data_IF_589740905826
#
_entry.id   IF_589740905826
#
_cell.length_a   1.000
_cell.length_b   1.000
_cell.length_c   1.000
_cell.angle_alpha   90.00
_cell.angle_beta   90.00
_cell.angle_gamma   90.00
#
_symmetry.space_group_name_H-M   'P 1'
#
loop_
_entity.id
_entity.type
_entity.pdbx_description
1 polymer ?
#
# COMPACT_ATOMS: atom_id res chain seq x y z
N UNK A 1 -27.71 -32.40 -23.97
CA UNK A 1 -28.05 -31.52 -23.29
C UNK A 1 -28.27 -30.18 -23.17
N UNK A 2 -29.21 -29.53 -22.62
CA UNK A 2 -29.06 -28.04 -22.85
C UNK A 2 -28.14 -27.39 -22.99
N UNK A 3 -27.76 -27.02 -24.43
CA UNK A 3 -26.40 -26.07 -25.00
C UNK A 3 -27.23 -24.53 -24.67
N UNK A 4 -26.65 -23.40 -23.44
CA UNK A 4 -26.52 -22.42 -23.44
C UNK A 4 -26.30 -21.62 -25.18
N UNK A 5 -26.62 -20.94 -25.58
CA UNK A 5 -25.85 -20.28 -27.05
C UNK A 5 -26.13 -18.93 -26.87
N UNK A 6 -24.80 -18.11 -27.40
CA UNK A 6 -24.93 -16.70 -27.26
C UNK A 6 -24.71 -15.91 -28.52
N UNK A 7 -25.83 -15.09 -28.99
CA UNK A 7 -24.94 -14.72 -30.05
C UNK A 7 -25.08 -12.86 -29.61
N UNK A 8 -24.45 -12.34 -30.43
CA UNK A 8 -24.68 -10.71 -30.93
C UNK A 8 -25.74 -10.55 -31.70
N UNK A 9 -26.07 -9.55 -31.73
CA UNK A 9 -27.16 -9.01 -32.66
C UNK A 9 -27.20 -7.57 -32.30
N UNK A 10 -27.63 -6.87 -33.78
CA UNK A 10 -27.58 -5.37 -34.10
C UNK A 10 -29.38 -5.13 -33.95
N UNK A 11 -29.14 -4.09 -33.55
CA UNK A 11 -30.48 -2.87 -33.67
C UNK A 11 -30.33 -1.59 -34.45
N UNK A 12 -31.50 -1.74 -35.71
CA UNK A 12 -30.55 -0.41 -36.33
C UNK A 12 -30.85 0.66 -35.20
N UNK A 13 -31.08 2.23 -35.58
CA UNK A 13 -31.77 2.72 -35.04
C UNK A 13 -33.24 3.06 -35.87
N UNK A 14 -34.13 4.05 -35.65
CA UNK A 14 -35.19 4.34 -36.57
C UNK A 14 -34.98 5.80 -36.88
N UNK A 15 -33.77 6.22 -36.54
CA UNK A 15 -33.43 7.59 -37.52
C UNK A 15 -32.30 7.62 -38.13
N UNK A 16 -32.37 7.98 -39.64
CA UNK A 16 -31.68 7.37 -40.43
C UNK A 16 -30.10 8.29 -40.72
N UNK A 17 -28.76 7.25 -40.36
CA UNK A 17 -27.61 7.93 -40.26
C UNK A 17 -27.44 7.67 -38.44
N UNK A 18 -28.05 7.99 -37.92
CA UNK A 18 -27.59 7.40 -36.82
C UNK A 18 -27.24 5.98 -36.34
N UNK A 19 -26.25 5.97 -35.06
CA UNK A 19 -26.16 4.84 -34.98
C UNK A 19 -27.24 3.67 -34.02
N UNK A 20 -27.34 2.41 -34.25
CA UNK A 20 -28.07 1.67 -33.43
C UNK A 20 -27.45 1.00 -32.62
N UNK A 21 -27.99 0.39 -31.50
CA UNK A 21 -27.92 -0.73 -30.40
C UNK A 21 -27.18 -1.99 -30.68
N UNK A 22 -25.97 -2.33 -30.16
CA UNK A 22 -25.94 -3.69 -30.08
C UNK A 22 -26.29 -4.47 -28.55
N UNK A 23 -26.95 -5.89 -28.43
CA UNK A 23 -27.68 -6.80 -27.77
C UNK A 23 -26.68 -7.98 -27.48
N UNK A 24 -26.68 -8.64 -26.56
CA UNK A 24 -26.69 -9.86 -26.30
C UNK A 24 -28.04 -10.82 -26.53
N UNK A 25 -28.00 -11.87 -27.54
CA UNK A 25 -29.31 -12.90 -27.46
C UNK A 25 -28.77 -14.23 -26.71
N UNK A 26 -29.09 -14.24 -25.26
CA UNK A 26 -29.28 -15.75 -24.64
C UNK A 26 -30.13 -16.59 -25.32
N UNK A 27 -30.02 -17.79 -25.43
CA UNK A 27 -30.68 -18.81 -25.44
C UNK A 27 -30.42 -19.92 -24.62
N UNK A 28 -31.68 -20.32 -23.74
CA UNK A 28 -31.31 -21.50 -22.87
C UNK A 28 -32.47 -22.48 -23.07
N UNK A 29 -32.50 -23.78 -23.06
CA UNK A 29 -33.95 -24.23 -23.69
C UNK A 29 -34.79 -23.55 -24.00
N UNK A 30 -34.69 -23.35 -25.56
CA UNK A 30 -36.01 -22.13 -26.49
C UNK A 30 -36.26 -21.28 -25.57
N UNK A 31 -36.09 -20.74 -24.10
CA UNK A 31 -36.35 -19.52 -24.38
C UNK A 31 -34.91 -18.06 -24.28
N UNK A 32 -35.68 -17.51 -25.19
CA UNK A 32 -34.88 -16.13 -25.14
C UNK A 32 -34.83 -14.87 -24.89
N UNK A 33 -33.78 -14.42 -23.95
CA UNK A 33 -33.29 -13.31 -23.25
C UNK A 33 -32.80 -12.62 -24.15
N UNK A 34 -32.57 -11.34 -23.87
CA UNK A 34 -31.80 -10.21 -24.61
C UNK A 34 -31.22 -9.22 -23.24
N UNK A 35 -29.88 -9.16 -23.11
CA UNK A 35 -29.30 -8.26 -22.75
C UNK A 35 -28.46 -7.04 -23.67
N UNK A 36 -29.21 -5.68 -23.35
CA UNK A 36 -28.28 -4.36 -24.10
C UNK A 36 -26.86 -4.49 -23.36
N UNK A 37 -26.29 -4.12 -24.22
CA UNK A 37 -24.73 -3.14 -24.19
C UNK A 37 -25.39 -1.87 -24.84
N UNK A 38 -24.35 -1.06 -24.40
CA UNK A 38 -23.86 0.35 -24.25
C UNK A 38 -22.97 0.82 -25.58
N UNK A 39 -22.75 -0.89 -26.82
CA UNK A 39 -22.29 -1.04 -27.92
C UNK A 39 -23.06 -0.19 -28.76
N UNK A 40 -22.13 1.09 -29.83
CA UNK A 40 -23.14 1.40 -30.69
C UNK A 40 -21.94 1.44 -31.97
N UNK A 41 -22.92 0.98 -32.74
CA UNK A 41 -22.49 1.04 -34.56
C UNK A 41 -22.88 2.04 -35.47
N UNK A 42 -23.50 2.20 -36.94
CA UNK A 42 -23.96 2.34 -37.92
C UNK A 42 -24.11 0.95 -38.66
N UNK A 43 -25.04 1.22 -39.07
CA UNK A 43 -25.86 -0.04 -39.82
C UNK A 43 -24.73 -0.75 -41.05
N UNK A 44 -24.19 -0.03 -41.65
CA UNK A 44 -22.96 -0.29 -42.81
C UNK A 44 -22.20 -1.02 -42.15
N UNK A 45 -21.47 -0.19 -40.41
CA UNK A 45 -20.59 -1.03 -39.70
C UNK A 45 -20.95 -2.59 -39.11
N UNK A 46 -21.93 -2.76 -39.32
CA UNK A 46 -22.18 -4.41 -38.60
C UNK A 46 -22.66 -5.12 -39.89
N UNK A 47 -22.11 -6.49 -39.81
CA UNK A 47 -22.39 -7.86 -40.89
C UNK A 47 -23.47 -8.10 -40.44
N UNK A 48 -24.62 -8.54 -40.81
CA UNK A 48 -25.73 -9.38 -40.64
C UNK A 48 -25.47 -11.00 -40.61
N UNK A 49 -24.85 -11.32 -41.46
CA UNK A 49 -24.58 -12.57 -41.99
C UNK A 49 -23.11 -13.41 -40.84
N UNK A 50 -22.38 -12.52 -40.69
CA UNK A 50 -20.91 -13.12 -39.50
C UNK A 50 -21.87 -12.33 -38.41
N UNK A 51 -22.61 -12.04 -37.92
CA UNK A 51 -22.91 -11.33 -36.56
C UNK A 51 -21.99 -10.71 -35.63
N UNK A 52 -21.41 -9.79 -36.80
CA UNK A 52 -20.14 -9.26 -36.82
C UNK A 52 -20.03 -7.77 -36.90
N UNK A 53 -18.88 -7.04 -36.17
CA UNK A 53 -18.54 -5.86 -36.62
C UNK A 53 -17.84 -6.03 -37.61
N UNK A 54 -17.52 -4.88 -38.74
CA UNK A 54 -17.04 -4.49 -39.69
C UNK A 54 -16.36 -3.41 -39.42
N UNK A 55 -14.82 -3.68 -39.47
CA UNK A 55 -13.86 -3.02 -38.82
C UNK A 55 -13.06 -2.08 -40.11
N UNK A 56 -13.52 -1.03 -40.41
CA UNK A 56 -12.94 -0.54 -41.73
C UNK A 56 -13.15 1.22 -41.14
N UNK A 57 -12.48 2.02 -42.58
CA UNK A 57 -13.03 3.73 -42.24
C UNK A 57 -12.21 4.60 -41.51
N UNK A 58 -12.54 5.61 -40.91
CA UNK A 58 -12.12 6.72 -40.54
C UNK A 58 -12.20 6.22 -38.83
N UNK A 59 -13.20 5.16 -38.34
CA UNK A 59 -13.70 5.08 -37.19
C UNK A 59 -13.23 3.82 -36.89
N UNK A 60 -12.50 2.86 -37.78
CA UNK A 60 -11.79 1.50 -37.50
C UNK A 60 -11.01 1.59 -36.36
N UNK A 61 -10.59 2.13 -35.54
CA UNK A 61 -9.78 2.26 -33.99
C UNK A 61 -11.32 2.14 -33.28
N UNK A 62 -12.18 2.72 -32.70
CA UNK A 62 -13.19 2.68 -31.93
C UNK A 62 -14.21 1.44 -32.47
N UNK A 63 -14.11 0.61 -33.80
CA UNK A 63 -14.77 -0.52 -34.37
C UNK A 63 -13.78 -1.45 -33.43
N UNK A 64 -13.06 -1.24 -33.74
CA UNK A 64 -11.78 -2.65 -33.42
C UNK A 64 -11.84 -2.89 -32.10
N UNK A 65 -12.10 -1.47 -30.97
CA UNK A 65 -12.26 -2.03 -29.52
C UNK A 65 -13.80 -2.42 -29.08
N UNK A 66 -14.88 -1.49 -30.27
CA UNK A 66 -15.95 -2.61 -29.47
C UNK A 66 -16.01 -3.67 -30.14
N UNK A 67 -14.97 -4.72 -31.30
CA UNK A 67 -15.43 -5.92 -31.24
C UNK A 67 -14.76 -6.73 -30.14
N UNK A 68 -13.45 -6.38 -30.33
CA UNK A 68 -12.34 -6.53 -28.84
C UNK A 68 -13.67 -7.17 -27.89
N UNK A 69 -13.88 -5.89 -27.10
CA UNK A 69 -15.18 -5.81 -26.09
C UNK A 69 -16.43 -6.79 -26.21
N UNK A 70 -16.63 -6.79 -27.41
CA UNK A 70 -18.23 -7.53 -27.56
C UNK A 70 -17.42 -8.98 -27.14
N UNK A 71 -16.14 -9.24 -28.05
CA UNK A 71 -15.96 -11.27 -28.05
C UNK A 71 -15.13 -11.29 -26.60
N UNK A 72 -14.76 -10.47 -25.83
CA UNK A 72 -14.49 -10.35 -24.24
C UNK A 72 -15.87 -11.13 -23.48
N UNK A 73 -17.17 -10.10 -23.91
CA UNK A 73 -18.12 -10.27 -23.07
C UNK A 73 -18.96 -11.29 -23.26
N UNK A 74 -19.11 -11.89 -24.83
CA UNK A 74 -19.50 -13.21 -24.72
C UNK A 74 -18.71 -14.27 -24.21
N UNK A 75 -17.65 -14.18 -23.98
CA UNK A 75 -16.66 -15.45 -23.29
C UNK A 75 -17.16 -15.40 -21.92
N UNK A 76 -17.50 -14.36 -21.52
CA UNK A 76 -17.42 -13.92 -20.13
C UNK A 76 -18.93 -14.94 -19.93
N UNK A 77 -19.73 -14.16 -20.46
CA UNK A 77 -21.55 -15.21 -20.82
C UNK A 77 -21.34 -16.58 -20.66
N UNK A 78 -20.58 -16.91 -21.84
CA UNK A 78 -20.64 -18.37 -21.74
C UNK A 78 -19.78 -19.22 -20.96
N UNK A 79 -18.41 -18.16 -19.91
CA UNK A 79 -17.83 -18.80 -18.79
C UNK A 79 -19.34 -19.04 -17.70
N UNK A 80 -19.69 -18.09 -17.37
CA UNK A 80 -21.06 -17.97 -16.55
C UNK A 80 -22.32 -18.94 -17.07
N UNK A 81 -22.58 -19.42 -18.38
CA UNK A 81 -23.69 -20.44 -18.86
C UNK A 81 -22.99 -21.78 -18.41
N UNK A 82 -21.42 -21.96 -18.91
CA UNK A 82 -20.59 -23.51 -18.19
C UNK A 82 -20.85 -23.77 -16.99
N UNK A 83 -20.23 -22.40 -15.90
CA UNK A 83 -20.22 -22.13 -14.41
C UNK A 83 -21.69 -23.13 -13.66
N UNK A 84 -22.73 -22.23 -14.26
CA UNK A 84 -24.59 -22.51 -14.00
C UNK A 84 -24.31 -24.29 -14.29
N UNK A 85 -24.54 -24.81 -15.60
CA UNK A 85 -24.05 -25.98 -16.21
C UNK A 85 -23.36 -27.11 -15.50
N UNK A 86 -22.19 -26.46 -14.35
CA UNK A 86 -21.15 -27.40 -13.57
C UNK A 86 -21.84 -27.71 -12.73
N UNK A 87 -22.77 -26.52 -11.80
CA UNK A 87 -23.22 -26.64 -10.94
C UNK A 87 -24.40 -28.13 -10.65
N UNK A 88 -24.96 -28.68 -11.91
CA UNK A 88 -25.81 -29.26 -12.10
C UNK A 88 -27.29 -28.75 -11.73
N UNK A 89 -27.53 -27.64 -11.27
CA UNK A 89 -28.83 -26.65 -10.93
C UNK A 89 -29.41 -26.78 -11.99
N UNK A 90 -30.82 -26.62 -11.80
CA UNK A 90 -31.29 -26.21 -12.97
C UNK A 90 -31.54 -24.22 -13.32
N UNK A 91 -30.88 -24.15 -14.30
CA UNK A 91 -31.11 -22.70 -13.98
C UNK A 91 -31.76 -22.06 -15.35
N UNK A 92 -32.09 -21.22 -15.48
CA UNK A 92 -32.99 -20.31 -17.01
C UNK A 92 -31.69 -18.99 -17.90
N UNK A 93 -32.44 -18.60 -18.82
CA UNK A 93 -31.26 -17.34 -19.57
C UNK A 93 -31.52 -16.24 -18.35
N UNK A 94 -32.50 -16.04 -17.47
CA UNK A 94 -32.37 -15.03 -16.55
C UNK A 94 -31.53 -14.52 -15.55
N UNK A 95 -30.91 -16.24 -15.02
CA UNK A 95 -30.07 -16.61 -13.89
C UNK A 95 -28.53 -16.20 -15.06
N UNK A 96 -28.48 -16.57 -16.05
CA UNK A 96 -27.26 -16.48 -16.36
C UNK A 96 -26.43 -14.70 -16.72
N UNK A 97 -28.27 -13.60 -17.30
CA UNK A 97 -28.29 -12.59 -17.18
C UNK A 97 -27.66 -11.67 -15.82
N UNK A 98 -28.63 -12.42 -14.42
CA UNK A 98 -28.23 -12.43 -13.33
C UNK A 98 -26.95 -12.10 -13.06
N UNK A 99 -26.10 -13.00 -12.94
CA UNK A 99 -24.86 -13.60 -12.78
C UNK A 99 -24.09 -13.06 -13.36
N UNK A 100 -24.15 -12.73 -14.83
CA UNK A 100 -23.26 -12.07 -15.36
C UNK A 100 -22.98 -10.62 -15.32
N UNK A 101 -24.58 -9.42 -14.97
CA UNK A 101 -24.99 -8.32 -14.36
C UNK A 101 -24.03 -7.94 -12.87
N UNK A 102 -23.91 -9.07 -11.97
CA UNK A 102 -23.41 -9.11 -10.54
C UNK A 102 -21.80 -9.17 -10.62
N UNK A 103 -21.32 -10.25 -11.65
CA UNK A 103 -19.57 -10.55 -12.17
C UNK A 103 -20.14 -8.69 -12.92
N UNK A 104 -20.23 -8.26 -13.80
CA UNK A 104 -20.02 -6.77 -14.28
C UNK A 104 -19.94 -5.65 -13.12
N UNK A 105 -20.67 -6.02 -11.93
CA UNK A 105 -21.00 -5.04 -10.87
C UNK A 105 -19.94 -5.42 -10.65
N UNK A 106 -19.41 -6.26 -9.73
CA UNK A 106 -18.00 -6.62 -9.23
C UNK A 106 -16.64 -6.11 -10.04
N UNK A 107 -17.04 -5.91 -11.41
CA UNK A 107 -15.76 -5.35 -12.13
C UNK A 107 -15.31 -3.94 -12.41
N UNK A 108 -15.91 -3.13 -11.68
CA UNK A 108 -15.50 -1.90 -11.46
C UNK A 108 -14.72 -1.53 -10.08
N UNK A 109 -13.33 -0.85 -10.72
CA UNK A 109 -12.18 -0.53 -9.61
C UNK A 109 -12.38 -0.56 -8.41
N UNK A 110 -13.46 0.45 -7.83
CA UNK A 110 -13.86 1.25 -6.67
C UNK A 110 -14.21 -0.38 -5.93
N UNK A 111 -15.49 -0.64 -6.43
CA UNK A 111 -16.01 -2.01 -5.85
C UNK A 111 -14.78 -2.86 -5.60
N UNK A 112 -14.22 -3.33 -6.68
CA UNK A 112 -12.99 -4.44 -6.33
C UNK A 112 -12.12 -3.67 -5.40
N UNK A 113 -11.26 -2.83 -5.25
CA UNK A 113 -10.43 -2.69 -4.74
C UNK A 113 -11.20 -2.39 -2.66
N UNK A 114 -12.54 -1.34 -2.82
CA UNK A 114 -13.21 -1.88 -1.47
C UNK A 114 -13.32 -3.66 -1.25
N UNK A 115 -13.70 -4.42 -1.79
CA UNK A 115 -13.23 -5.31 -1.46
C UNK A 115 -11.63 -6.32 -1.32
N UNK A 116 -10.87 -5.84 -2.14
CA UNK A 116 -9.48 -6.11 -1.69
C UNK A 116 -8.79 -5.73 -0.10
N UNK A 117 -9.47 -3.95 0.24
CA UNK A 117 -8.83 -3.97 1.14
C UNK A 117 -10.00 -4.25 2.42
N UNK A 118 -10.97 -5.05 2.16
CA UNK A 118 -11.89 -5.67 3.42
C UNK A 118 -10.95 -6.82 3.69
N UNK A 119 -10.53 -7.19 2.43
CA UNK A 119 -9.55 -8.88 2.52
C UNK A 119 -8.90 -8.94 3.60
N UNK A 120 -7.84 -7.59 2.90
CA UNK A 120 -6.62 -7.02 3.71
C UNK A 120 -6.46 -6.87 4.96
N UNK A 121 -8.06 -6.63 5.29
CA UNK A 121 -8.22 -6.10 6.97
C UNK A 121 -8.47 -7.44 7.52
N UNK A 122 -9.37 -8.56 7.31
CA UNK A 122 -9.53 -9.68 7.95
C UNK A 122 -8.59 -10.74 7.84
N UNK A 123 -7.46 -10.11 6.82
CA UNK A 123 -5.89 -11.10 6.83
C UNK A 123 -5.26 -10.47 8.04
N UNK A 124 -5.46 -9.27 8.92
CA UNK A 124 -5.05 -8.69 9.89
C UNK A 124 -3.74 -7.53 9.50
N UNK A 125 -3.78 -7.57 7.67
CA UNK A 125 -2.82 -6.44 6.89
C UNK A 125 -3.19 -5.31 7.12
N UNK A 126 -3.52 -4.85 8.43
CA UNK A 126 -4.21 -3.13 8.48
C UNK A 126 -3.65 -2.28 7.77
N UNK A 127 -2.21 -1.98 8.06
CA UNK A 127 -1.37 -1.11 6.94
C UNK A 127 -1.52 -1.05 5.93
N UNK A 128 -1.16 -1.89 5.39
CA UNK A 128 -1.43 -2.64 4.18
C UNK A 128 -2.94 -2.19 3.35
N UNK A 129 -3.90 -2.13 4.28
CA UNK A 129 -5.19 -1.89 3.94
C UNK A 129 -5.05 -0.12 3.65
N UNK A 130 -5.08 0.53 4.79
CA UNK A 130 -4.84 2.04 4.81
C UNK A 130 -4.27 2.59 3.46
N UNK A 131 -3.05 1.91 3.12
CA UNK A 131 -2.35 2.24 1.99
C UNK A 131 -3.39 2.10 0.98
N UNK A 132 -3.97 1.06 0.81
CA UNK A 132 -4.93 0.80 -0.30
C UNK A 132 -5.92 2.18 -0.48
N UNK A 133 -6.61 2.22 0.64
CA UNK A 133 -7.52 3.38 1.07
C UNK A 133 -7.66 4.56 0.55
N UNK A 134 -6.05 4.80 0.88
CA UNK A 134 -5.64 6.19 0.64
C UNK A 134 -5.35 6.29 -1.06
N UNK A 135 -4.80 5.30 -1.58
CA UNK A 135 -4.45 4.88 -3.25
C UNK A 135 -6.17 5.30 -3.81
N UNK A 136 -6.79 4.64 -3.42
CA UNK A 136 -8.43 4.41 -3.82
C UNK A 136 -8.85 5.97 -3.61
N UNK A 137 -8.91 6.56 -2.05
CA UNK A 137 -9.46 8.28 -2.08
C UNK A 137 -8.85 8.34 -3.02
N UNK A 138 -8.01 9.15 -3.48
CA UNK A 138 -7.06 9.74 -3.79
C UNK A 138 -7.45 9.89 -5.61
N UNK A 139 -7.65 8.39 -6.09
CA UNK A 139 -8.05 8.11 -7.63
C UNK A 139 -9.62 8.80 -7.58
N UNK A 140 -10.54 8.42 -6.40
CA UNK A 140 -11.81 8.64 -6.47
C UNK A 140 -12.34 9.99 -6.61
N UNK A 141 -11.20 10.70 -6.23
CA UNK A 141 -11.11 12.21 -5.96
C UNK A 141 -10.52 12.88 -7.38
N UNK A 142 -9.41 12.13 -8.26
CA UNK A 142 -9.16 11.92 -9.41
C UNK A 142 -10.79 12.28 -10.00
N UNK A 143 -11.22 11.06 -10.59
CA UNK A 143 -12.45 10.40 -11.13
C UNK A 143 -13.96 11.56 -11.00
N UNK A 144 -13.60 12.80 -9.63
CA UNK A 144 -14.89 12.82 -9.42
C UNK A 144 -15.52 12.00 -8.75
N UNK A 145 -15.63 11.39 -8.07
CA UNK A 145 -16.26 9.98 -7.48
C UNK A 145 -17.20 8.73 -8.60
N UNK A 146 -16.81 9.00 -9.71
CA UNK A 146 -17.11 8.55 -10.92
C UNK A 146 -16.32 7.03 -10.75
N UNK A 147 -16.87 5.71 -10.55
CA UNK A 147 -16.30 4.80 -10.71
C UNK A 147 -16.36 3.90 -12.36
N UNK A 148 -14.89 3.52 -12.35
CA UNK A 148 -14.54 3.05 -13.66
C UNK A 148 -14.60 1.63 -13.90
N UNK A 149 -14.88 0.86 -14.72
CA UNK A 149 -14.85 -0.42 -15.00
C UNK A 149 -13.47 -1.41 -15.38
N UNK A 150 -12.70 -2.25 -15.19
CA UNK A 150 -11.91 -2.57 -14.46
C UNK A 150 -11.18 -2.60 -16.49
N UNK A 151 -12.05 -2.88 -17.33
CA UNK A 151 -11.96 -2.36 -18.59
C UNK A 151 -11.39 -1.29 -19.26
N UNK A 152 -11.71 -0.71 -18.73
CA UNK A 152 -12.00 0.56 -18.98
C UNK A 152 -10.55 1.45 -18.42
N UNK A 153 -9.85 0.84 -17.44
CA UNK A 153 -8.74 1.11 -17.10
C UNK A 153 -7.49 1.66 -18.16
N UNK A 154 -7.34 2.34 -18.49
CA UNK A 154 -6.30 2.81 -19.89
C UNK A 154 -4.87 2.99 -19.91
N UNK A 155 -4.03 2.60 -20.10
CA UNK A 155 -2.55 3.65 -20.13
C UNK A 155 -2.71 5.12 -20.55
N UNK A 156 -3.88 5.83 -21.34
CA UNK A 156 -4.19 7.67 -20.91
C UNK A 156 -4.34 7.86 -19.62
N UNK A 157 -5.42 7.04 -19.09
CA UNK A 157 -6.22 7.46 -18.02
C UNK A 157 -5.06 7.67 -17.20
N UNK A 158 -4.57 6.59 -16.81
CA UNK A 158 -3.02 6.39 -15.65
C UNK A 158 -1.95 7.57 -15.90
N UNK A 159 -1.56 7.93 -17.20
CA UNK A 159 -1.11 9.29 -17.49
C UNK A 159 -2.05 10.58 -16.97
N UNK A 160 -2.78 10.83 -17.67
CA UNK A 160 -3.82 11.79 -16.69
C UNK A 160 -3.80 11.82 -15.23
N UNK A 161 -4.31 10.45 -14.34
CA UNK A 161 -4.10 10.85 -13.19
C UNK A 161 -2.26 10.76 -12.75
N UNK A 162 -1.40 10.78 -12.69
CA UNK A 162 0.13 10.72 -13.19
C UNK A 162 -0.13 12.33 -13.16
N UNK A 163 -0.70 12.82 -14.11
CA UNK A 163 -0.51 14.36 -14.39
C UNK A 163 -1.11 15.34 -13.71
N UNK A 164 -2.20 14.86 -13.41
CA UNK A 164 -3.32 15.59 -11.88
C UNK A 164 -2.32 15.41 -11.14
N UNK A 165 -1.57 14.28 -10.51
CA UNK A 165 -0.96 14.33 -9.26
C UNK A 165 0.52 15.35 -9.34
N UNK A 166 0.69 15.38 -10.18
CA UNK A 166 1.96 16.32 -10.72
C UNK A 166 1.55 17.73 -10.45
N UNK A 167 0.38 18.20 -10.84
CA UNK A 167 -0.06 19.78 -10.97
C UNK A 167 -0.69 19.89 -9.77
N UNK A 168 -1.16 18.84 -8.45
CA UNK A 168 -0.84 19.04 -6.87
C UNK A 168 0.28 19.33 -6.51
N UNK A 169 1.06 19.00 -7.19
CA UNK A 169 2.50 19.09 -6.21
C UNK A 169 2.55 17.84 -5.60
N UNK A 170 1.91 16.85 -5.52
CA UNK A 170 2.33 15.36 -5.03
C UNK A 170 3.90 14.98 -5.47
N UNK A 171 4.24 14.58 -4.89
CA UNK A 171 5.88 14.38 -4.50
C UNK A 171 5.77 12.87 -5.34
N UNK A 172 6.59 12.56 -6.15
CA UNK A 172 7.17 11.51 -7.20
C UNK A 172 7.24 9.81 -6.65
N UNK A 173 7.62 10.17 -5.49
CA UNK A 173 7.58 8.71 -4.51
C UNK A 173 6.13 8.24 -4.49
N UNK A 174 5.22 9.55 -3.84
CA UNK A 174 3.92 9.19 -3.34
C UNK A 174 3.09 9.03 -5.01
N UNK A 175 3.75 9.65 -5.62
CA UNK A 175 3.12 9.17 -7.16
C UNK A 175 3.18 8.27 -7.24
N UNK A 176 4.90 7.26 -7.36
CA UNK A 176 5.07 6.29 -7.78
C UNK A 176 4.42 5.06 -6.88
N UNK A 177 3.94 5.22 -5.37
CA UNK A 177 3.21 4.39 -3.98
C UNK A 177 1.88 4.29 -4.94
N UNK A 178 0.70 5.13 -5.38
CA UNK A 178 -0.40 5.33 -5.87
C UNK A 178 -0.22 4.53 -6.98
N UNK A 179 0.79 4.49 -7.92
CA UNK A 179 0.61 3.71 -9.20
C UNK A 179 0.78 2.08 -9.03
N UNK A 180 1.38 1.84 -8.34
CA UNK A 180 1.96 0.65 -7.58
C UNK A 180 1.32 0.00 -7.07
N UNK A 181 -0.13 0.74 -6.10
CA UNK A 181 -1.38 -0.13 -5.40
C UNK A 181 -2.39 -0.45 -6.47
N UNK A 182 -2.11 0.80 -7.66
CA UNK A 182 -3.15 0.75 -8.58
C UNK A 182 -3.00 -0.75 -9.54
N UNK A 183 -1.69 -0.75 -9.62
CA UNK A 183 -1.41 -1.63 -10.60
C UNK A 183 -1.50 -3.09 -10.00
N UNK A 184 -1.10 -3.34 -8.65
CA UNK A 184 -1.61 -4.53 -8.11
C UNK A 184 -3.25 -4.70 -7.44
N UNK A 185 -3.35 -4.19 -7.51
CA UNK A 185 -5.08 -4.27 -7.78
C UNK A 185 -5.43 -4.54 -9.22
N UNK A 186 -5.12 -4.28 -10.07
CA UNK A 186 -5.32 -4.20 -11.57
C UNK A 186 -4.85 -5.82 -11.82
N UNK A 187 -3.39 -6.17 -11.42
CA UNK A 187 -2.66 -7.55 -11.76
C UNK A 187 -3.69 -8.74 -11.03
N UNK A 188 -4.42 -8.61 -9.91
CA UNK A 188 -5.14 -9.08 -9.20
C UNK A 188 -6.81 -9.42 -9.63
N UNK A 189 -6.93 -7.96 -10.07
CA UNK A 189 -8.47 -8.04 -11.20
C UNK A 189 -7.85 -9.18 -12.79
N UNK A 190 -6.82 -9.09 -12.78
CA UNK A 190 -6.87 -10.05 -14.67
C UNK A 190 -6.44 -11.53 -13.55
N UNK A 191 -5.83 -11.86 -12.40
CA UNK A 191 -5.59 -12.70 -12.11
C UNK A 191 -6.98 -13.47 -12.15
N UNK A 192 -7.83 -12.93 -11.58
CA UNK A 192 -9.25 -13.15 -11.14
C UNK A 192 -10.41 -13.19 -12.55
N UNK A 193 -9.75 -12.87 -13.43
CA UNK A 193 -10.62 -13.14 -15.01
C UNK A 193 -11.38 -12.17 -15.11
N UNK A 194 -10.96 -10.87 -14.12
CA UNK A 194 -12.04 -9.99 -14.31
C UNK A 194 -12.19 -8.54 -15.54
N UNK A 195 -10.65 -8.64 -15.60
CA UNK A 195 -10.58 -7.85 -17.11
C UNK A 195 -9.09 -8.33 -17.81
N UNK A 196 -8.90 -7.71 -18.89
CA UNK A 196 -7.44 -8.31 -19.65
C UNK A 196 -6.20 -7.66 -19.73
N UNK A 197 -5.06 -8.60 -19.43
CA UNK A 197 -4.10 -7.51 -19.32
C UNK A 197 -3.18 -6.77 -20.05
N UNK A 198 -4.06 -5.57 -20.36
CA UNK A 198 -3.43 -4.66 -21.16
C UNK A 198 -2.32 -3.43 -20.65
N UNK A 199 -1.78 -3.78 -19.62
CA UNK A 199 -0.28 -3.20 -19.44
C UNK A 199 -0.47 -1.50 -19.07
N UNK A 200 -1.49 -1.02 -18.16
CA UNK A 200 -2.23 0.51 -18.35
C UNK A 200 -0.95 1.15 -17.39
N UNK A 201 -0.03 0.53 -16.62
CA UNK A 201 0.78 1.23 -15.94
C UNK A 201 2.10 1.18 -16.62
N UNK A 202 2.07 0.85 -17.63
CA UNK A 202 3.62 0.74 -18.54
C UNK A 202 4.59 2.23 -18.70
N UNK A 203 3.93 3.02 -19.29
CA UNK A 203 3.99 4.56 -19.03
C UNK A 203 3.98 5.58 -17.93
N UNK A 204 3.62 4.95 -16.76
CA UNK A 204 3.24 5.90 -15.87
C UNK A 204 4.63 5.41 -14.98
N UNK A 205 4.61 6.40 -14.25
CA UNK A 205 6.19 6.61 -13.23
C UNK A 205 6.00 5.11 -11.95
N UNK A 206 6.82 4.69 -11.74
CA UNK A 206 6.95 3.64 -10.76
C UNK A 206 8.08 3.49 -10.51
N UNK A 207 8.73 4.21 -10.48
CA UNK A 207 10.10 4.28 -9.93
C UNK A 207 10.45 4.91 -8.72
N UNK A 208 11.65 4.85 -7.81
CA UNK A 208 11.84 5.67 -6.51
C UNK A 208 12.77 6.69 -6.84
N UNK A 209 12.38 7.61 -6.68
CA UNK A 209 12.79 9.10 -6.36
C UNK A 209 14.30 9.16 -5.34
N UNK A 210 14.52 10.03 -5.69
CA UNK A 210 16.08 10.26 -4.70
C UNK A 210 15.07 10.79 -3.52
N UNK A 211 15.60 10.88 -2.08
CA UNK A 211 15.11 11.62 -1.03
C UNK A 211 15.61 12.27 0.07
N UNK A 212 15.82 13.09 0.09
CA UNK A 212 16.86 14.14 0.48
C UNK A 212 17.58 13.92 1.95
N UNK A 213 18.38 13.61 2.18
CA UNK A 213 19.23 12.64 3.62
C UNK A 213 18.82 13.42 4.63
N UNK A 214 18.32 12.80 5.36
CA UNK A 214 17.53 13.21 7.25
C UNK A 214 18.42 12.51 8.32
N UNK A 215 19.72 11.72 8.35
CA UNK A 215 20.79 11.85 8.98
C UNK A 215 21.48 13.62 9.83
N UNK A 216 21.36 12.99 10.90
CA UNK A 216 22.33 14.34 11.72
C UNK A 216 23.45 13.61 12.34
N UNK A 217 24.60 14.86 12.06
CA UNK A 217 25.55 14.17 12.59
C UNK A 217 25.82 14.33 13.83
N UNK A 218 26.91 13.10 14.77
CA UNK A 218 26.77 13.61 16.01
C UNK A 218 27.11 14.03 16.65
N UNK A 219 27.28 15.08 16.29
CA UNK A 219 27.73 16.26 17.72
C UNK A 219 26.30 17.02 17.68
N UNK A 220 25.30 16.55 17.07
CA UNK A 220 24.10 16.98 17.77
C UNK A 220 23.20 16.04 17.96
N UNK A 221 23.62 14.46 17.86
CA UNK A 221 22.97 13.98 18.51
C UNK A 221 23.83 13.91 20.32
N UNK A 222 24.87 14.00 20.79
CA UNK A 222 25.44 14.69 21.68
C UNK A 222 24.47 15.71 22.58
N UNK A 223 24.66 16.80 21.84
CA UNK A 223 23.87 18.23 22.21
C UNK A 223 22.32 17.62 22.60
N UNK A 224 21.63 16.70 21.55
CA UNK A 224 20.39 16.44 21.78
C UNK A 224 20.07 15.63 22.83
N UNK A 225 21.23 14.54 23.96
CA UNK A 225 21.05 14.28 24.72
C UNK A 225 21.79 14.67 26.31
N UNK A 226 22.39 15.64 25.98
CA UNK A 226 23.11 16.57 27.21
C UNK A 226 21.55 17.92 27.27
N UNK A 227 20.78 17.74 26.55
CA UNK A 227 19.31 18.38 26.67
C UNK A 227 18.99 18.68 28.35
N UNK A 228 19.03 19.55 29.25
CA UNK A 228 18.37 19.35 30.19
C UNK A 228 16.73 19.58 29.84
N UNK A 229 16.05 18.55 30.46
CA UNK A 229 14.64 18.67 30.16
C UNK A 229 14.00 18.17 31.23
N UNK A 230 14.66 18.31 32.72
CA UNK A 230 13.95 17.39 33.74
C UNK A 230 12.83 18.31 34.25
N UNK A 231 12.02 19.68 33.64
CA UNK A 231 10.93 20.16 33.76
C UNK A 231 9.75 19.75 32.46
N UNK A 232 10.52 18.84 31.64
CA UNK A 232 9.40 18.98 30.71
C UNK A 232 9.58 17.58 30.01
N UNK A 233 8.94 16.95 30.73
CA UNK A 233 8.70 15.19 31.04
C UNK A 233 8.27 14.95 29.54
N UNK A 234 7.89 15.50 28.85
CA UNK A 234 7.07 14.92 27.39
C UNK A 234 8.10 15.02 26.05
N UNK A 235 9.01 16.03 26.21
CA UNK A 235 9.96 16.58 25.84
C UNK A 235 11.42 15.61 25.98
N UNK A 236 11.45 15.07 27.37
CA UNK A 236 12.62 13.63 27.90
C UNK A 236 12.03 12.69 27.01
N UNK A 237 10.87 12.04 27.67
CA UNK A 237 10.56 11.16 26.47
C UNK A 237 10.63 11.02 25.30
N UNK A 238 10.75 11.53 24.76
CA UNK A 238 10.80 12.20 23.16
C UNK A 238 12.48 11.62 22.60
N UNK A 239 13.23 12.87 23.46
CA UNK A 239 14.23 12.04 23.49
C UNK A 239 14.87 10.98 23.58
N UNK A 240 14.79 10.11 25.00
CA UNK A 240 14.81 8.91 25.26
C UNK A 240 14.50 8.16 24.37
N UNK A 241 13.45 7.76 23.61
CA UNK A 241 12.57 7.06 22.45
C UNK A 241 13.58 7.32 21.39
N UNK A 242 14.22 8.67 21.13
CA UNK A 242 15.15 8.73 19.66
C UNK A 242 15.90 8.09 19.73
N UNK A 243 16.86 8.31 21.32
CA UNK A 243 18.36 8.14 21.91
C UNK A 243 18.29 6.12 21.81
N UNK A 244 17.07 5.71 22.30
CA UNK A 244 17.11 4.23 22.39
C UNK A 244 16.71 3.58 21.14
N UNK A 245 16.34 4.21 20.33
CA UNK A 245 16.39 4.15 18.77
C UNK A 245 17.79 4.03 17.79
N UNK A 246 18.02 5.26 18.40
CA UNK A 246 19.77 5.20 17.69
C UNK A 246 21.12 4.35 18.34
N UNK A 247 20.66 3.99 19.82
CA UNK A 247 21.80 3.11 20.65
C UNK A 247 21.28 1.84 20.27
N UNK A 248 20.13 1.37 19.88
CA UNK A 248 19.37 0.08 19.10
C UNK A 248 19.95 -0.26 17.48
N UNK A 249 21.17 0.47 17.08
CA UNK A 249 21.25 0.62 15.67
C UNK A 249 20.09 1.02 15.11
N UNK A 250 19.00 2.01 15.24
CA UNK A 250 17.98 2.29 14.18
C UNK A 250 16.97 1.39 14.49
N UNK A 251 16.76 1.07 15.73
CA UNK A 251 14.92 0.21 15.64
C UNK A 251 14.19 1.22 15.23
N UNK A 252 13.25 0.58 14.71
CA UNK A 252 12.19 1.69 14.62
C UNK A 252 10.86 1.73 15.13
N UNK A 253 10.59 2.84 15.48
CA UNK A 253 9.51 2.83 16.40
C UNK A 253 8.19 1.59 16.85
N UNK A 254 8.35 1.26 15.71
CA UNK A 254 6.99 0.04 16.03
C UNK A 254 7.56 -1.46 16.82
N UNK A 255 8.78 -1.22 16.24
CA UNK A 255 9.48 -2.11 16.65
C UNK A 255 10.30 -1.91 18.40
N UNK A 256 10.19 -0.91 19.12
CA UNK A 256 10.55 -0.24 20.24
C UNK A 256 9.26 -0.11 21.13
N UNK A 257 7.95 -0.31 20.37
CA UNK A 257 6.68 -0.04 21.06
C UNK A 257 6.27 -1.47 21.55
N UNK A 258 6.47 -2.81 20.33
CA UNK A 258 6.11 -3.58 21.11
C UNK A 258 7.26 -4.68 21.69
N UNK A 259 8.61 -4.39 22.12
CA UNK A 259 9.47 -5.06 22.85
C UNK A 259 8.70 -5.63 23.86
N UNK A 260 9.25 -6.46 24.00
CA UNK A 260 8.62 -7.62 25.42
C UNK A 260 9.71 -7.38 26.57
N UNK A 261 8.88 -6.97 27.61
CA UNK A 261 10.46 -7.76 29.11
C UNK A 261 11.25 -9.02 28.76
N UNK A 262 10.67 -10.09 27.84
CA UNK A 262 11.22 -11.81 27.71
C UNK A 262 12.08 -11.31 26.42
N UNK A 263 12.21 -10.55 25.89
CA UNK A 263 13.08 -10.40 24.71
C UNK A 263 14.71 -9.67 25.08
N UNK A 264 14.73 -9.21 26.67
CA UNK A 264 16.13 -9.06 26.86
C UNK A 264 16.44 -9.93 27.87
N UNK A 265 16.93 -11.40 27.48
CA UNK A 265 17.83 -12.07 28.49
C UNK A 265 19.53 -12.35 28.14
N UNK A 266 19.52 -12.28 29.42
CA UNK A 266 21.37 -12.64 29.82
C UNK A 266 22.02 -11.69 29.10
N UNK A 267 21.75 -10.22 29.04
CA UNK A 267 22.29 -8.84 28.27
C UNK A 267 22.70 -8.98 26.81
N UNK A 268 21.23 -9.54 26.65
CA UNK A 268 21.32 -9.51 24.86
C UNK A 268 19.66 -9.30 24.67
N UNK A 269 19.30 -8.01 23.92
CA UNK A 269 18.22 -8.02 22.91
C UNK A 269 17.71 -8.85 21.80
N UNK A 270 17.15 -9.44 22.10
CA UNK A 270 16.55 -10.18 21.08
C UNK A 270 15.27 -10.30 20.55
N UNK A 271 15.01 -9.72 19.68
CA UNK A 271 13.97 -9.12 18.20
C UNK A 271 13.34 -9.39 17.30
N UNK A 272 12.19 -10.07 16.86
CA UNK A 272 11.98 -10.08 15.43
C UNK A 272 11.77 -8.78 14.47
N UNK A 273 11.54 -8.30 13.95
CA UNK A 273 11.28 -6.92 13.19
C UNK A 273 9.97 -7.22 12.84
N UNK A 274 8.86 -5.87 13.11
CA UNK A 274 7.59 -6.51 12.61
C UNK A 274 7.34 -6.27 10.83
N UNK A 275 8.39 -5.38 10.57
CA UNK A 275 8.29 -5.00 8.77
C UNK A 275 8.77 -6.39 8.23
N UNK A 276 10.14 -6.91 8.76
CA UNK A 276 11.12 -8.39 7.28
C UNK A 276 10.54 -9.62 7.91
N UNK A 277 10.39 -9.91 9.17
CA UNK A 277 10.44 -10.50 10.07
C UNK A 277 11.88 -11.18 10.42
N UNK A 278 12.80 -10.26 10.03
CA UNK A 278 13.86 -10.66 10.71
C UNK A 278 14.48 -10.62 12.27
N UNK A 279 15.25 -11.65 12.37
CA UNK A 279 15.51 -11.88 13.94
C UNK A 279 16.84 -11.03 13.80
N UNK A 280 16.92 -10.15 14.79
CA UNK A 280 18.40 -9.28 15.62
C UNK A 280 18.43 -9.36 16.49
N UNK A 281 19.73 -9.50 17.24
CA UNK A 281 20.37 -9.79 18.35
C UNK A 281 21.28 -8.19 18.69
N UNK A 282 20.94 -7.71 19.90
CA UNK A 282 21.87 -6.23 20.21
C UNK A 282 22.17 -6.73 21.37
N UNK A 283 23.64 -6.65 21.75
CA UNK A 283 24.22 -6.49 22.95
C UNK A 283 23.68 -5.36 24.03
N UNK A 284 22.95 -5.81 24.97
CA UNK A 284 22.53 -4.99 26.02
C UNK A 284 23.53 -3.90 26.47
N UNK A 285 23.67 -2.57 26.00
CA UNK A 285 24.89 -1.21 26.60
C UNK A 285 23.69 -0.68 27.83
N UNK A 286 25.27 -0.31 28.46
CA UNK A 286 24.10 0.79 29.81
C UNK A 286 23.54 2.08 29.45
N UNK A 287 23.96 2.56 28.21
CA UNK A 287 22.99 4.08 28.48
C UNK A 287 21.82 3.18 27.44
N UNK A 288 21.37 2.07 27.03
CA UNK A 288 19.70 1.50 27.06
C UNK A 288 19.52 1.31 28.16
N UNK A 289 19.99 0.62 29.76
CA UNK A 289 19.78 0.62 30.77
C UNK A 289 19.21 1.50 31.45
N UNK A 290 20.10 2.90 31.49
CA UNK A 290 20.15 4.01 31.96
C UNK A 290 18.36 4.66 31.47
N UNK A 291 17.83 4.31 29.62
CA UNK A 291 17.35 5.03 29.85
C UNK A 291 15.56 4.09 30.31
N UNK A 292 15.76 3.32 30.20
CA UNK A 292 15.03 1.96 30.94
C UNK A 292 14.54 2.85 32.23
N UNK A 293 15.71 2.45 33.05
CA UNK A 293 15.19 3.11 33.95
C UNK A 293 15.05 4.37 34.62
N UNK A 294 14.79 5.05 33.68
CA UNK A 294 14.14 6.34 34.24
C UNK A 294 12.41 5.98 34.27
N UNK A 295 12.04 4.92 33.80
CA UNK A 295 10.54 5.00 33.63
C UNK A 295 10.40 3.43 34.27
N UNK A 296 9.24 3.84 34.92
CA UNK A 296 8.22 2.90 36.00
C UNK A 296 7.75 1.48 35.62
N UNK A 297 8.04 0.88 35.75
CA UNK A 297 8.23 -0.71 35.47
C UNK A 297 6.70 -0.55 34.97
N UNK A 298 6.15 -0.96 33.47
CA UNK A 298 5.54 -1.08 32.79
C UNK A 298 4.28 -2.29 33.19
N UNK A 299 3.32 -2.39 33.57
CA UNK A 299 2.45 -3.52 33.69
C UNK A 299 2.30 -4.36 32.75
N UNK A 300 2.53 -3.94 31.62
CA UNK A 300 2.56 -5.12 30.28
C UNK A 300 3.49 -5.62 30.43
N UNK A 301 3.57 -6.72 29.67
CA UNK A 301 4.46 -7.52 28.60
C UNK A 301 5.72 -6.72 28.06
N UNK A 302 5.58 -5.33 27.80
CA UNK A 302 5.73 -4.56 26.91
C UNK A 302 7.20 -3.71 28.20
N UNK A 303 8.50 -3.87 26.99
CA UNK A 303 9.83 -3.15 28.00
C UNK A 303 9.25 -1.35 28.38
N UNK A 304 8.62 -1.10 27.43
CA UNK A 304 8.85 0.85 27.61
C UNK A 304 7.23 0.72 27.47
N UNK A 305 6.75 1.88 28.55
CA UNK A 305 5.79 2.44 29.06
C UNK A 305 4.96 3.12 27.53
N UNK A 306 4.70 2.60 26.38
CA UNK A 306 4.80 3.01 24.79
C UNK A 306 2.54 2.54 25.31
N UNK A 307 2.75 1.22 24.73
CA UNK A 307 1.71 0.72 25.38
C UNK A 307 1.23 -0.21 26.63
N UNK A 308 0.25 0.80 27.54
CA UNK A 308 -0.09 0.53 28.90
C UNK A 308 -1.56 -0.46 29.05
N UNK A 309 -1.25 -0.77 30.51
CA UNK A 309 -2.63 -1.20 30.64
C UNK A 309 -3.78 -0.24 30.08
N UNK A 310 -5.02 -0.77 30.04
CA UNK A 310 -6.21 0.14 30.35
C UNK A 310 -6.73 0.16 31.40
N UNK A 311 -6.36 1.69 31.99
CA UNK A 311 -7.54 2.10 33.14
C UNK A 311 -8.53 1.88 32.77
N UNK A 312 -9.10 1.24 34.40
CA UNK A 312 -10.65 1.15 34.78
C UNK A 312 -11.28 2.70 34.54
N UNK A 313 -11.58 3.22 33.53
CA UNK A 313 -12.38 4.50 32.73
C UNK A 313 -13.96 3.79 32.10
N UNK A 314 -14.71 3.38 32.76
CA UNK A 314 -16.01 3.41 32.22
C UNK A 314 -16.22 2.71 30.45
N UNK A 315 -16.70 2.39 30.64
CA UNK A 315 -17.68 2.08 29.28
C UNK A 315 -16.70 0.35 28.15
N UNK A 316 -16.64 -0.35 28.76
CA UNK A 316 -16.75 -1.44 27.69
C UNK A 316 -17.33 -2.69 28.44
N UNK A 317 -18.58 -2.90 28.24
CA UNK A 317 -19.75 -4.07 28.64
C UNK A 317 -18.99 -5.07 27.26
N UNK A 318 -18.37 -6.30 27.53
CA UNK A 318 -18.58 -7.65 26.89
C UNK A 318 -17.49 -8.73 27.59
N UNK A 319 -18.57 -9.44 27.73
CA UNK A 319 -18.34 -10.51 28.40
C UNK A 319 -18.04 -11.67 27.92
N UNK A 320 -17.21 -12.52 28.92
CA UNK A 320 -16.27 -14.22 28.62
C UNK A 320 -15.46 -14.42 28.12
N UNK A 321 -14.16 -15.22 28.52
CA UNK A 321 -14.01 -16.08 29.54
C UNK A 321 -12.76 -16.28 29.78
N UNK A 322 -12.10 -16.40 30.91
CA UNK A 322 -10.72 -17.10 31.15
C UNK A 322 -10.91 -18.11 31.11
N UNK A 323 -9.45 -19.04 30.45
CA UNK A 323 -8.47 -19.99 31.22
C UNK A 323 -7.10 -19.72 30.36
N UNK A 324 -5.93 -19.35 31.10
CA UNK A 324 -4.46 -19.65 31.06
C UNK A 324 -4.35 -20.01 29.08
N UNK A 325 -4.08 -18.44 28.75
CA UNK A 325 -4.03 -17.95 27.67
C UNK A 325 -4.42 -16.56 27.29
N UNK A 326 -4.03 -15.60 27.30
CA UNK A 326 -4.37 -14.34 27.39
C UNK A 326 -4.69 -14.63 25.63
N UNK A 327 -5.84 -14.77 25.54
CA UNK A 327 -6.59 -14.53 23.98
C UNK A 327 -6.58 -12.86 24.03
N UNK A 328 -5.86 -12.37 23.15
CA UNK A 328 -5.84 -10.87 22.86
C UNK A 328 -7.10 -10.68 21.74
N UNK A 329 -7.88 -9.97 22.50
CA UNK A 329 -9.15 -9.88 21.33
C UNK A 329 -8.96 -8.78 20.24
N UNK A 330 -9.84 -8.61 19.18
CA UNK A 330 -9.09 -7.76 17.93
C UNK A 330 -9.26 -6.37 18.53
N UNK A 331 -10.54 -6.21 19.83
CA UNK A 331 -10.49 -4.79 20.40
C UNK A 331 -9.03 -4.63 21.04
N UNK A 332 -8.54 -5.55 21.82
CA UNK A 332 -7.25 -5.38 22.74
C UNK A 332 -6.35 -4.84 21.29
N UNK A 333 -5.76 -5.54 20.58
CA UNK A 333 -4.90 -5.58 19.45
C UNK A 333 -5.36 -4.05 18.73
N UNK A 334 -6.73 -3.81 18.36
CA UNK A 334 -6.86 -2.37 17.77
C UNK A 334 -6.31 -1.46 18.79
N UNK A 335 -6.67 -1.44 20.43
CA UNK A 335 -6.18 -0.38 21.51
C UNK A 335 -4.79 -0.30 21.44
N UNK A 336 -3.81 -1.24 21.46
CA UNK A 336 -2.75 -1.17 21.88
C UNK A 336 -1.81 -0.25 20.01
N UNK A 337 -2.84 -0.70 19.04
CA UNK A 337 -2.41 -0.09 17.38
C UNK A 337 -2.35 1.22 17.87
N UNK A 338 -3.94 1.93 18.28
CA UNK A 338 -3.97 3.64 18.87
C UNK A 338 -3.17 3.66 19.59
N UNK A 339 -2.40 2.97 20.72
CA UNK A 339 -2.15 3.77 21.66
C UNK A 339 -0.43 3.96 21.23
N UNK A 340 -0.07 3.07 20.28
CA UNK A 340 1.18 3.12 19.57
C UNK A 340 0.98 4.50 18.56
N UNK A 341 0.12 4.46 17.54
CA UNK A 341 -0.19 5.62 16.61
C UNK A 341 -0.11 6.69 17.51
N UNK A 342 -1.38 7.36 18.14
CA UNK A 342 -1.08 8.40 19.02
C UNK A 342 0.34 9.02 19.67
N UNK A 343 1.19 7.77 20.56
CA UNK A 343 2.53 7.96 20.85
C UNK A 343 3.75 8.36 19.97
N UNK A 344 3.64 7.37 18.39
CA UNK A 344 4.41 7.89 17.51
C UNK A 344 4.17 9.05 17.08
N UNK A 345 2.86 9.58 16.96
CA UNK A 345 2.47 11.21 16.54
C UNK A 345 2.99 12.16 17.59
N UNK A 346 2.76 11.56 18.86
CA UNK A 346 3.21 12.75 19.47
C UNK A 346 4.83 13.41 20.16
N UNK A 347 5.54 11.68 19.59
CA UNK A 347 6.96 11.58 20.05
C UNK A 347 7.93 12.62 18.88
N UNK A 348 7.13 12.23 17.40
CA UNK A 348 7.21 13.27 16.63
C UNK A 348 7.29 14.42 16.28
N UNK A 349 6.01 14.70 16.85
CA UNK A 349 6.18 16.22 17.37
C UNK A 349 6.90 16.99 18.43
N UNK A 350 6.93 16.40 19.58
CA UNK A 350 8.17 16.47 20.37
C UNK A 350 9.48 16.66 19.78
N UNK A 351 9.87 15.75 18.91
CA UNK A 351 11.22 15.40 18.29
C UNK A 351 11.16 16.90 17.01
N UNK A 352 10.48 17.46 17.11
CA UNK A 352 10.39 18.58 16.14
C UNK A 352 10.86 19.92 17.05
N UNK A 353 10.25 20.09 17.78
CA UNK A 353 10.00 20.99 19.50
C UNK A 353 12.16 20.64 19.41
N UNK A 354 12.39 19.61 19.73
CA UNK A 354 13.89 19.72 20.33
C UNK A 354 14.59 20.30 19.07
N UNK A 355 14.22 19.91 18.03
CA UNK A 355 15.08 20.39 16.67
C UNK A 355 14.95 22.09 16.29
N UNK A 356 14.23 22.65 16.86
CA UNK A 356 14.20 23.38 17.13
C UNK A 356 14.91 24.48 17.67
N UNK A 357 14.80 24.11 19.73
CA UNK A 357 15.49 24.06 20.21
C UNK A 357 17.49 23.97 20.38
N UNK A 358 17.77 22.94 19.12
CA UNK A 358 18.97 22.97 19.03
C UNK A 358 19.27 23.51 17.20
N UNK A 359 18.31 24.37 17.33
CA UNK A 359 18.85 24.85 15.89
C UNK A 359 18.96 23.99 14.36
N UNK A 360 18.19 23.06 14.72
CA UNK A 360 18.74 22.02 13.39
C UNK A 360 18.22 22.40 12.08
N UNK A 361 18.77 22.40 10.97
CA UNK A 361 18.23 21.94 9.93
C UNK A 361 17.22 21.96 9.35
N UNK A 362 16.87 20.77 9.97
CA UNK A 362 16.02 19.81 9.25
C UNK A 362 15.15 19.06 10.57
N UNK A 363 13.78 19.11 10.89
CA UNK A 363 12.84 18.61 11.84
C UNK A 363 13.31 17.40 11.95
N UNK A 364 13.47 17.00 13.57
CA UNK A 364 13.49 15.22 14.11
C UNK A 364 12.39 15.04 13.97
N UNK A 365 12.10 13.55 13.50
CA UNK A 365 11.67 12.64 13.71
C UNK A 365 12.11 11.09 14.12
N UNK A 366 11.63 9.69 14.14
CA UNK A 366 12.21 8.88 14.90
C UNK A 366 13.06 8.05 13.76
N UNK A 367 12.80 8.29 12.77
CA UNK A 367 13.24 8.06 11.74
C UNK A 367 14.36 8.42 10.89
N UNK A 368 15.12 9.67 11.66
CA UNK A 368 15.96 10.18 11.34
C UNK A 368 17.20 9.07 12.71
N UNK A 369 16.71 8.75 13.62
CA UNK A 369 17.19 8.20 14.57
C UNK A 369 18.41 6.87 13.44
N UNK A 370 17.76 6.41 13.09
CA UNK A 370 18.23 5.35 12.27
C UNK A 370 18.78 5.66 10.96
N UNK A 371 18.56 6.77 10.31
CA UNK A 371 19.67 7.46 9.43
C UNK A 371 21.29 7.76 9.58
N UNK A 372 20.94 8.52 10.86
CA UNK A 372 21.92 9.06 11.85
C UNK A 372 22.97 7.69 12.39
N UNK A 373 22.45 6.38 12.68
CA UNK A 373 23.31 5.68 12.80
C UNK A 373 23.83 4.81 11.86
N UNK A 374 23.36 4.60 10.92
CA UNK A 374 23.86 4.43 9.28
C UNK A 374 25.10 5.09 8.71
N UNK A 375 24.72 6.30 8.90
CA UNK A 375 25.61 7.98 8.31
C UNK A 375 26.70 7.36 9.59
N UNK A 376 26.31 7.09 10.63
CA UNK A 376 27.66 7.32 11.71
C UNK A 376 28.92 6.05 11.52
N UNK A 377 28.02 5.12 11.23
CA UNK A 377 28.88 3.98 11.41
C UNK A 377 29.33 3.81 9.54
N UNK A 378 28.93 4.13 8.41
CA UNK A 378 29.54 4.70 7.38
C UNK A 378 30.76 5.61 6.89
N UNK A 379 30.88 6.26 8.47
CA UNK A 379 31.55 7.48 8.41
C UNK A 379 32.89 7.08 9.45
N UNK A 380 32.54 5.49 10.18
CA UNK A 380 33.48 4.75 10.53
C UNK A 380 33.99 3.83 9.85
N UNK A 381 33.86 3.85 8.55
CA UNK A 381 34.41 2.88 7.31
C UNK A 381 33.57 1.06 8.05
N UNK A 382 32.29 1.33 8.87
CA UNK A 382 31.92 0.06 9.07
C UNK A 382 31.58 -0.80 7.34
N UNK A 383 31.75 -1.98 7.29
CA UNK A 383 31.44 -2.36 5.95
C UNK A 383 30.07 -2.28 5.81
N UNK A 384 29.50 -1.86 4.73
CA UNK A 384 28.30 -2.04 4.33
C UNK A 384 27.36 -3.41 4.55
N UNK A 385 27.90 -4.34 4.10
CA UNK A 385 26.84 -5.98 4.87
C UNK A 385 26.93 -5.69 6.26
N UNK A 386 27.84 -5.37 7.57
CA UNK A 386 27.74 -5.20 8.53
C UNK A 386 26.69 -4.30 9.29
N UNK A 387 26.77 -2.78 8.40
CA UNK A 387 25.43 -2.24 8.34
C UNK A 387 23.97 -2.44 7.74
N UNK A 388 23.96 -3.29 7.00
CA UNK A 388 22.49 -3.71 6.47
C UNK A 388 22.14 -5.03 7.56
N UNK A 389 23.14 -5.57 8.06
CA UNK A 389 22.90 -6.71 9.19
C UNK A 389 22.47 -6.37 10.40
N UNK A 390 22.91 -5.18 10.96
CA UNK A 390 23.03 -4.41 11.87
C UNK A 390 21.52 -3.47 11.92
N UNK A 391 21.13 -3.45 10.66
CA UNK A 391 19.65 -2.51 10.57
C UNK A 391 18.75 -3.51 10.41
N UNK A 392 19.16 -5.31 9.56
CA UNK A 392 18.03 -5.54 9.47
C UNK A 392 17.36 -5.77 8.07
N UNK A 393 18.26 -5.38 7.11
CA UNK A 393 17.59 -5.29 5.59
C UNK A 393 17.83 -6.37 4.91
N UNK A 394 16.92 -6.77 4.41
CA UNK A 394 16.78 -7.67 3.59
C UNK A 394 17.65 -8.03 1.94
N UNK A 395 18.39 -6.63 1.96
CA UNK A 395 19.37 -6.71 1.00
C UNK A 395 20.71 -5.39 1.09
N UNK A 396 21.55 -5.39 1.00
CA UNK A 396 22.54 -4.67 0.69
C UNK A 396 22.60 -3.44 0.01
N UNK A 397 21.67 -3.46 -1.00
CA UNK A 397 21.17 -2.29 -1.95
C UNK A 397 20.29 -1.72 -1.33
N UNK A 398 19.30 -1.92 -0.30
CA UNK A 398 18.33 -0.62 0.34
C UNK A 398 19.29 -0.30 1.20
N UNK A 399 20.29 -0.58 2.22
CA UNK A 399 21.24 -0.19 2.49
C UNK A 399 22.21 1.10 1.56
N UNK A 400 22.20 0.64 1.03
CA UNK A 400 23.15 1.37 -0.20
C UNK A 400 22.13 2.92 -0.29
N UNK A 401 20.91 2.63 -0.71
CA UNK A 401 20.07 3.90 -1.40
C UNK A 401 20.06 4.77 0.07
N UNK A 402 20.16 4.27 1.32
CA UNK A 402 20.24 4.75 2.40
C UNK A 402 21.62 5.63 2.36
N UNK A 403 22.64 5.28 2.04
CA UNK A 403 24.08 5.99 1.94
C UNK A 403 24.74 6.76 0.94
N UNK A 404 23.89 6.20 -0.41
CA UNK A 404 24.16 6.89 -1.51
C UNK A 404 24.40 8.24 -1.52
N UNK A 405 23.57 8.99 -0.65
CA UNK A 405 23.73 10.44 -0.49
C UNK A 405 24.32 10.96 0.46
N UNK A 406 25.62 9.85 0.58
CA UNK A 406 26.29 10.51 1.22
C UNK A 406 28.20 10.53 1.05
N UNK A 407 28.00 10.17 -0.25
CA UNK A 407 28.90 9.86 -1.40
C UNK A 407 29.81 11.64 -1.51
N UNK A 408 29.14 12.44 -1.23
CA UNK A 408 29.63 13.95 -1.97
C UNK A 408 30.78 14.29 -0.68
N UNK A 409 30.69 14.06 0.11
CA UNK A 409 31.62 14.52 1.31
C UNK A 409 32.86 13.75 1.11
N UNK A 410 32.41 12.48 1.02
CA UNK A 410 33.95 11.44 0.46
C UNK A 410 34.53 11.39 -0.67
N UNK A 411 33.36 12.29 -1.61
CA UNK A 411 34.41 12.33 -3.26
C UNK A 411 35.50 13.45 -3.30
N UNK A 412 34.97 14.59 -2.29
CA UNK A 412 35.37 16.02 -1.62
C UNK A 412 36.53 15.69 -1.37
N UNK A 413 36.56 14.91 -0.54
CA UNK A 413 37.67 14.51 0.49
C UNK A 413 38.80 14.27 -0.69
N UNK A 414 37.95 12.88 -1.31
CA UNK A 414 39.22 12.75 -2.03
C UNK A 414 39.93 13.28 -3.43
N UNK A 415 38.93 14.27 -3.88
CA UNK A 415 38.87 15.29 -5.02
C UNK A 415 39.93 16.26 -3.92
N UNK A 416 39.90 16.71 -3.15
CA UNK A 416 40.71 17.66 -2.06
C UNK A 416 42.07 16.77 -2.04
N UNK A 417 42.31 15.83 -2.07
CA UNK A 417 43.46 14.61 -1.65
C UNK A 417 44.17 14.61 -3.17
N UNK A 418 43.27 15.00 -3.65
CA UNK A 418 44.36 14.42 -5.65
C UNK A 418 44.68 15.65 -6.00
N UNK A 419 44.06 16.79 -5.18
CA UNK A 419 44.40 18.04 -5.67
C UNK A 419 45.53 18.99 -5.34
N UNK A 420 45.70 18.31 -3.65
CA UNK A 420 46.84 18.44 -2.66
C UNK A 420 48.24 17.92 -3.75
N UNK A 421 47.94 17.04 -4.91
CA UNK A 421 48.98 16.01 -5.39
C UNK A 421 49.86 16.65 -6.56
N UNK A 422 49.41 17.83 -6.71
CA UNK A 422 49.20 18.62 -7.98
C UNK A 422 49.96 20.29 -7.16
#
# INVERSE_FOLDING_TARGET
MPMTSIKVKFRPSTVDGKEGGLYFQIIHNRVVRQLNTDYKVLAEEWDAESESVIVNGNRSNLLLGIQERLAWDVARLEKVARSLETERRRFTADDVITVFHKLTKESSLFTFMHGVIAQLKQLGKIRTSETYTATLNSFMAFRDEQDVPLDGISSDMMLMYEAHLKARGVRMNTISFYMRNLRAVYNRAVEKGLTQPNNPFRHVYTGVDKTVKRAIPIKAIKALKELDLSMKPSLDFARDMFLFSFYTRGMSFVDIAYLKKTDLQNGILTYRRRKTGQELSIKWEKCMAEIIAKYPENKTDYLLPIIKEEGNGRNSVSHQACLNGRVVTDEGKANERRQYDNTLHLVNYRLKELSTMLKLQRPLTMYVARHSWASAAKSKNVPLSVISEGMGHDSEATTQIYLASLETSVVDKANKMILGLL
#
